data_IF_602381391172
#
_entry.id   IF_602381391172
#
_cell.length_a   1.000
_cell.length_b   1.000
_cell.length_c   1.000
_cell.angle_alpha   90.00
_cell.angle_beta   90.00
_cell.angle_gamma   90.00
#
_symmetry.space_group_name_H-M   'P 1'
#
loop_
_entity.id
_entity.type
_entity.pdbx_description
1 polymer ?
#
# COMPACT_ATOMS: atom_id res chain seq x y z
N UNK A 1 14.38 -2.40 72.92
CA UNK A 1 14.68 -3.48 73.98
C UNK A 1 13.52 -4.10 74.63
N UNK A 2 13.91 -5.42 74.19
CA UNK A 2 12.87 -6.54 74.46
C UNK A 2 11.62 -6.88 74.10
N UNK A 3 11.47 -8.27 73.52
CA UNK A 3 10.17 -8.69 72.89
C UNK A 3 8.89 -8.85 73.89
N UNK A 4 8.31 -9.30 73.47
CA UNK A 4 7.08 -10.33 73.79
C UNK A 4 6.09 -10.76 71.98
N UNK A 5 5.97 -12.43 72.46
CA UNK A 5 5.33 -12.92 71.06
C UNK A 5 4.04 -13.60 71.66
N UNK A 6 3.40 -13.47 70.46
CA UNK A 6 1.74 -14.59 70.35
C UNK A 6 1.82 -15.60 69.56
N UNK A 7 1.19 -16.80 69.97
CA UNK A 7 1.12 -17.91 68.60
C UNK A 7 -0.40 -18.37 69.56
N UNK A 8 -1.52 -19.28 68.66
CA UNK A 8 -1.07 -19.78 67.11
C UNK A 8 -2.27 -19.41 66.09
N UNK A 9 -2.38 -19.81 64.96
CA UNK A 9 -2.97 -21.24 64.40
C UNK A 9 -3.20 -20.90 63.31
N UNK A 10 -2.64 -22.18 63.13
CA UNK A 10 -3.26 -22.99 61.83
C UNK A 10 -3.79 -23.49 61.40
N UNK A 11 -4.39 -23.39 59.90
CA UNK A 11 -5.58 -24.70 59.41
C UNK A 11 -5.43 -24.62 57.54
N UNK A 12 -4.84 -25.91 57.08
CA UNK A 12 -4.69 -25.96 56.19
C UNK A 12 -5.97 -26.22 55.41
N UNK A 13 -6.05 -26.39 54.57
CA UNK A 13 -6.86 -27.11 53.71
C UNK A 13 -6.40 -27.38 52.22
N UNK A 14 -6.22 -28.36 51.62
CA UNK A 14 -5.66 -28.43 50.41
C UNK A 14 -6.94 -28.75 49.44
N UNK A 15 -6.70 -27.40 48.45
CA UNK A 15 -7.81 -27.95 47.19
C UNK A 15 -7.60 -28.14 46.06
N UNK A 16 -7.69 -29.28 45.33
CA UNK A 16 -6.96 -29.86 44.29
C UNK A 16 -6.62 -29.30 43.05
N UNK A 17 -5.66 -29.32 42.49
CA UNK A 17 -5.20 -29.09 41.13
C UNK A 17 -6.03 -29.84 39.74
N UNK A 18 -7.43 -29.31 39.34
CA UNK A 18 -7.72 -29.73 38.31
C UNK A 18 -7.52 -30.03 37.18
N UNK A 19 -6.38 -29.78 36.82
CA UNK A 19 -5.58 -30.20 35.26
C UNK A 19 -6.44 -31.42 34.31
N UNK A 20 -7.15 -31.04 33.99
CA UNK A 20 -8.15 -31.64 32.99
C UNK A 20 -7.23 -30.88 31.31
N UNK A 21 -6.69 -32.11 30.63
CA UNK A 21 -5.46 -32.50 29.52
C UNK A 21 -6.38 -31.66 28.97
N UNK A 22 -6.15 -30.26 28.04
CA UNK A 22 -6.62 -29.74 26.82
C UNK A 22 -6.22 -31.09 26.04
N UNK A 23 -7.53 -31.04 24.96
CA UNK A 23 -7.47 -31.38 23.80
C UNK A 23 -6.26 -31.01 23.08
N UNK A 24 -5.66 -32.01 22.22
CA UNK A 24 -4.41 -31.57 21.31
C UNK A 24 -5.33 -30.45 20.99
N UNK A 25 -4.37 -29.56 20.31
CA UNK A 25 -5.23 -28.11 19.85
C UNK A 25 -5.08 -28.61 18.03
N UNK A 26 -6.20 -28.70 17.36
CA UNK A 26 -6.58 -28.91 15.90
C UNK A 26 -5.14 -27.86 15.33
N UNK A 27 -4.62 -29.03 14.48
CA UNK A 27 -3.01 -27.63 13.75
C UNK A 27 -4.28 -26.43 13.60
N UNK A 28 -3.66 -25.18 13.50
CA UNK A 28 -4.24 -24.51 12.66
C UNK A 28 -4.11 -25.27 11.30
N UNK A 29 -5.46 -24.60 10.33
CA UNK A 29 -5.46 -24.81 9.11
C UNK A 29 -4.40 -24.91 8.23
N UNK A 30 -3.89 -25.32 7.76
CA UNK A 30 -2.55 -25.86 7.00
C UNK A 30 -2.71 -24.77 6.04
N UNK A 31 -2.47 -23.69 5.13
CA UNK A 31 -2.24 -22.92 4.17
C UNK A 31 -1.92 -24.10 3.60
N UNK A 32 -2.37 -25.16 2.43
CA UNK A 32 -1.82 -25.39 1.34
C UNK A 32 -1.03 -24.24 0.68
N UNK A 33 0.16 -24.20 0.94
CA UNK A 33 1.32 -23.14 0.62
C UNK A 33 1.40 -23.64 -0.66
N UNK A 34 0.62 -23.44 -1.73
CA UNK A 34 1.21 -22.58 -2.74
C UNK A 34 1.74 -21.50 -3.33
N UNK A 35 2.55 -20.83 -2.17
CA UNK A 35 3.50 -20.72 -2.43
C UNK A 35 4.65 -21.31 -3.04
N UNK A 36 4.44 -20.64 -4.94
CA UNK A 36 5.63 -21.29 -5.59
C UNK A 36 7.09 -20.20 -4.95
N UNK A 37 7.56 -21.06 -3.96
CA UNK A 37 8.92 -21.38 -3.75
C UNK A 37 9.46 -21.65 -5.22
N UNK A 38 9.61 -20.85 -5.53
CA UNK A 38 10.50 -20.63 -7.02
C UNK A 38 12.03 -20.40 -6.17
N UNK A 39 12.66 -22.00 -6.24
CA UNK A 39 14.35 -22.07 -5.91
C UNK A 39 14.80 -20.97 -7.03
N UNK A 40 15.24 -19.53 -5.88
CA UNK A 40 16.48 -18.98 -6.21
C UNK A 40 18.09 -19.72 -6.64
N UNK A 41 17.29 -20.06 -7.14
CA UNK A 41 18.95 -21.28 -7.48
C UNK A 41 20.04 -21.28 -9.17
N UNK A 42 19.77 -20.09 -10.01
CA UNK A 42 20.17 -20.28 -11.11
C UNK A 42 20.63 -21.15 -11.85
N UNK A 43 19.50 -22.00 -11.88
CA UNK A 43 18.80 -22.96 -12.82
C UNK A 43 17.38 -23.28 -13.47
N UNK A 44 17.14 -23.41 -14.96
CA UNK A 44 16.07 -23.17 -15.26
C UNK A 44 14.52 -23.88 -14.85
N UNK A 45 13.79 -23.10 -14.44
CA UNK A 45 12.71 -23.63 -13.53
C UNK A 45 12.32 -24.36 -14.75
N UNK A 46 11.66 -25.57 -14.82
CA UNK A 46 10.90 -26.53 -16.01
C UNK A 46 9.98 -25.95 -16.10
N UNK A 47 9.45 -25.82 -17.38
CA UNK A 47 8.12 -25.08 -17.99
C UNK A 47 8.00 -23.36 -18.00
N UNK A 48 8.75 -22.68 -17.59
CA UNK A 48 9.23 -21.70 -18.17
C UNK A 48 9.90 -21.30 -19.30
N UNK A 49 8.98 -20.05 -19.84
CA UNK A 49 9.74 -19.25 -21.20
C UNK A 49 11.08 -18.34 -20.58
N UNK A 50 11.95 -18.65 -21.04
CA UNK A 50 13.47 -18.37 -20.46
C UNK A 50 13.41 -17.05 -21.37
N UNK A 51 13.58 -15.63 -21.35
CA UNK A 51 13.54 -14.45 -22.25
C UNK A 51 14.73 -14.31 -23.25
N UNK A 52 16.12 -14.95 -22.47
CA UNK A 52 17.57 -15.09 -23.14
C UNK A 52 17.67 -16.18 -24.16
N UNK A 53 16.60 -16.92 -24.23
CA UNK A 53 15.95 -17.91 -25.73
C UNK A 53 16.32 -17.68 -26.78
N UNK A 54 16.83 -18.08 -27.69
CA UNK A 54 17.72 -17.26 -29.41
C UNK A 54 15.98 -18.06 -29.99
N UNK A 55 15.00 -18.34 -29.65
CA UNK A 55 13.72 -18.96 -30.31
C UNK A 55 13.10 -17.40 -29.95
N UNK A 56 12.73 -16.38 -28.79
CA UNK A 56 12.32 -15.25 -28.71
C UNK A 56 12.83 -14.10 -29.53
N UNK A 57 12.94 -14.08 -30.50
CA UNK A 57 13.38 -12.81 -31.28
C UNK A 57 15.02 -12.40 -31.38
N UNK A 58 15.45 -14.08 -31.29
CA UNK A 58 17.20 -13.71 -31.01
C UNK A 58 17.27 -13.85 -29.56
N UNK A 59 16.30 -13.73 -28.87
CA UNK A 59 16.58 -13.76 -27.19
C UNK A 59 17.18 -12.38 -26.35
N UNK A 60 16.33 -11.85 -25.29
CA UNK A 60 16.38 -11.14 -24.59
C UNK A 60 18.21 -10.74 -24.27
N UNK A 61 18.84 -9.85 -24.36
CA UNK A 61 19.98 -9.51 -23.78
C UNK A 61 20.26 -9.26 -22.07
N UNK A 62 20.75 -10.01 -21.52
CA UNK A 62 21.55 -9.40 -20.36
C UNK A 62 22.23 -8.56 -19.82
N UNK A 63 23.15 -8.13 -21.03
CA UNK A 63 23.95 -6.95 -20.76
C UNK A 63 23.75 -5.71 -21.60
N UNK A 64 22.14 -5.52 -21.73
CA UNK A 64 21.82 -4.12 -22.00
C UNK A 64 22.54 -3.40 -23.33
N UNK A 65 23.06 -3.85 -24.06
CA UNK A 65 23.67 -3.68 -25.41
C UNK A 65 22.48 -3.68 -26.40
N UNK A 66 21.63 -4.07 -25.64
CA UNK A 66 20.42 -3.67 -27.09
C UNK A 66 18.77 -3.99 -26.64
N UNK A 67 18.03 -3.57 -27.26
CA UNK A 67 16.70 -3.48 -26.49
C UNK A 67 15.81 -4.77 -26.61
N UNK A 68 15.41 -5.77 -25.19
CA UNK A 68 15.33 -7.03 -24.98
C UNK A 68 13.44 -6.92 -25.06
N UNK A 69 13.34 -5.80 -25.49
CA UNK A 69 11.73 -5.84 -25.15
C UNK A 69 10.68 -6.89 -26.13
N UNK A 70 10.67 -6.89 -27.70
CA UNK A 70 10.73 -7.55 -28.67
C UNK A 70 10.56 -9.23 -27.80
N UNK A 71 12.15 -9.58 -27.39
CA UNK A 71 12.12 -11.02 -27.09
C UNK A 71 11.37 -11.28 -25.28
N UNK A 72 11.02 -10.17 -24.19
CA UNK A 72 10.21 -10.46 -23.13
C UNK A 72 8.82 -10.75 -24.07
N UNK A 73 8.35 -10.03 -24.85
CA UNK A 73 6.92 -10.02 -25.41
C UNK A 73 6.78 -10.72 -25.92
N UNK A 74 7.52 -11.67 -26.93
CA UNK A 74 7.42 -12.91 -28.03
C UNK A 74 7.52 -14.19 -26.53
N UNK A 75 8.45 -14.24 -25.40
CA UNK A 75 8.20 -15.05 -24.31
C UNK A 75 7.21 -15.11 -23.84
N UNK A 76 6.01 -13.55 -23.39
CA UNK A 76 5.09 -14.00 -22.82
C UNK A 76 4.14 -14.23 -23.91
N UNK A 77 3.82 -14.09 -24.98
CA UNK A 77 3.19 -14.33 -26.21
C UNK A 77 3.10 -16.09 -26.06
N UNK A 78 3.63 -16.58 -25.11
CA UNK A 78 3.67 -18.26 -25.54
C UNK A 78 2.60 -18.64 -24.55
N UNK A 79 2.03 -18.22 -23.60
CA UNK A 79 0.96 -17.73 -21.83
C UNK A 79 1.58 -18.97 -21.66
N UNK A 80 3.05 -19.22 -21.34
CA UNK A 80 3.82 -19.89 -20.19
C UNK A 80 4.33 -18.37 -19.67
N UNK A 81 4.27 -18.86 -17.92
CA UNK A 81 5.07 -18.26 -16.93
C UNK A 81 7.00 -17.73 -17.36
N UNK A 82 7.11 -16.48 -17.53
CA UNK A 82 8.33 -16.10 -18.29
C UNK A 82 9.37 -15.66 -17.23
N UNK A 83 10.50 -15.72 -17.11
CA UNK A 83 11.51 -16.27 -16.63
C UNK A 83 12.58 -15.24 -17.08
N UNK A 84 13.08 -14.10 -16.26
CA UNK A 84 14.20 -12.87 -16.54
C UNK A 84 15.35 -13.52 -15.42
N UNK A 85 16.61 -14.24 -16.33
CA UNK A 85 17.85 -14.63 -14.91
C UNK A 85 18.05 -13.06 -15.06
N UNK A 86 19.59 -13.75 -14.23
CA UNK A 86 20.10 -12.80 -13.65
C UNK A 86 20.98 -11.96 -15.13
N UNK A 87 20.46 -10.16 -14.93
CA UNK A 87 21.50 -9.57 -16.11
C UNK A 87 20.49 -8.06 -15.71
N UNK A 88 21.54 -7.51 -16.62
CA UNK A 88 20.56 -6.29 -16.91
C UNK A 88 19.83 -6.12 -18.40
N UNK A 89 18.65 -5.76 -18.35
CA UNK A 89 17.95 -5.24 -19.68
C UNK A 89 17.28 -4.14 -19.97
N UNK A 90 17.47 -3.60 -21.18
CA UNK A 90 16.90 -2.41 -21.58
C UNK A 90 15.75 -2.94 -22.41
N UNK A 91 14.40 -1.99 -22.18
CA UNK A 91 12.82 -2.44 -22.47
C UNK A 91 12.68 -1.38 -23.47
N UNK A 92 12.41 -0.62 -24.32
CA UNK A 92 11.65 0.32 -24.98
C UNK A 92 10.44 0.26 -25.80
N UNK A 93 9.93 -0.83 -25.45
CA UNK A 93 8.44 -1.59 -26.00
C UNK A 93 7.04 -0.65 -25.96
N UNK A 94 6.43 -0.77 -26.40
CA UNK A 94 4.95 -0.36 -26.22
C UNK A 94 4.40 -0.80 -24.69
N UNK A 95 4.41 -1.68 -23.96
CA UNK A 95 4.15 -2.57 -22.71
C UNK A 95 4.02 -3.77 -23.42
N UNK A 96 3.53 -4.83 -22.48
CA UNK A 96 3.07 -6.18 -22.42
C UNK A 96 1.64 -5.90 -22.40
N UNK A 97 0.63 -6.47 -23.41
CA UNK A 97 -0.75 -6.46 -23.69
C UNK A 97 -0.77 -7.90 -23.29
N UNK A 98 -1.35 -8.60 -22.05
CA UNK A 98 -1.61 -9.97 -22.33
C UNK A 98 -2.73 -10.11 -21.11
N UNK A 99 -3.73 -10.65 -20.96
CA UNK A 99 -4.24 -11.04 -19.97
C UNK A 99 -4.30 -12.30 -18.74
N UNK A 100 -3.16 -12.76 -18.73
CA UNK A 100 -2.63 -13.37 -17.47
C UNK A 100 -0.99 -13.45 -17.66
N UNK A 101 -0.45 -11.79 -17.04
CA UNK A 101 0.94 -12.29 -17.28
C UNK A 101 1.43 -12.54 -16.04
N UNK A 102 2.46 -13.09 -16.39
CA UNK A 102 3.64 -14.47 -15.39
C UNK A 102 4.78 -13.77 -15.38
N UNK A 103 5.30 -13.46 -14.51
CA UNK A 103 6.92 -12.81 -14.94
C UNK A 103 7.81 -12.83 -13.72
N UNK A 104 8.97 -13.34 -14.06
CA UNK A 104 9.31 -13.82 -12.66
C UNK A 104 10.84 -13.57 -12.91
N UNK A 105 11.62 -12.02 -12.02
CA UNK A 105 13.11 -12.28 -11.93
C UNK A 105 14.04 -13.62 -11.01
N UNK A 106 15.18 -13.08 -10.81
CA UNK A 106 16.28 -14.15 -10.09
C UNK A 106 16.23 -12.96 -8.71
N UNK A 107 15.25 -12.17 -8.40
CA UNK A 107 15.69 -11.05 -7.14
C UNK A 107 16.13 -9.79 -7.77
N UNK A 108 15.55 -8.79 -7.13
CA UNK A 108 15.25 -7.20 -7.59
C UNK A 108 17.32 -6.77 -7.38
N UNK A 109 17.94 -8.02 -6.71
CA UNK A 109 19.05 -7.40 -6.49
C UNK A 109 20.34 -7.98 -7.89
N UNK A 110 19.30 -9.00 -8.67
CA UNK A 110 19.79 -10.19 -9.86
C UNK A 110 19.24 -9.52 -10.84
N UNK A 111 18.40 -9.03 -11.17
CA UNK A 111 17.45 -9.08 -12.39
C UNK A 111 16.89 -7.52 -12.44
N UNK A 112 17.38 -6.62 -13.28
CA UNK A 112 17.44 -5.22 -13.63
C UNK A 112 16.75 -5.05 -15.04
N UNK A 113 15.67 -4.11 -15.00
CA UNK A 113 15.44 -4.12 -16.17
C UNK A 113 14.83 -2.13 -16.31
N UNK A 114 15.66 -1.84 -17.39
CA UNK A 114 15.84 -0.16 -17.69
C UNK A 114 14.56 0.03 -18.92
N UNK A 115 13.46 0.89 -18.27
CA UNK A 115 12.87 1.13 -19.07
C UNK A 115 12.74 2.61 -19.92
N UNK A 116 12.50 2.89 -21.63
CA UNK A 116 12.79 3.91 -21.78
C UNK A 116 11.64 5.16 -20.95
N UNK A 117 11.81 6.29 -21.15
CA UNK A 117 11.06 7.37 -20.49
C UNK A 117 9.58 7.47 -21.31
N UNK A 118 9.15 6.91 -21.37
CA UNK A 118 7.75 7.29 -22.14
C UNK A 118 7.21 5.78 -21.59
N UNK A 119 7.64 4.46 -21.09
CA UNK A 119 7.01 3.26 -21.24
C UNK A 119 6.47 2.80 -20.31
N UNK A 120 5.66 2.23 -20.62
CA UNK A 120 5.39 1.08 -19.41
C UNK A 120 5.48 -0.33 -19.56
N UNK A 121 5.92 -1.09 -18.36
CA UNK A 121 6.60 -2.81 -18.79
C UNK A 121 5.27 -3.70 -18.99
N UNK A 122 4.39 -3.38 -18.18
CA UNK A 122 3.30 -3.96 -18.44
C UNK A 122 2.06 -2.92 -18.76
N UNK A 123 1.57 -2.66 -19.96
CA UNK A 123 0.78 -1.87 -20.24
C UNK A 123 -0.90 -2.26 -21.49
N UNK A 124 -1.58 -3.38 -20.19
CA UNK A 124 -2.46 -4.13 -20.89
C UNK A 124 -4.42 -3.59 -21.27
N UNK A 125 -5.19 -3.56 -22.00
CA UNK A 125 -6.20 -2.99 -22.10
C UNK A 125 -7.17 -4.71 -21.93
N UNK A 126 -6.32 -5.71 -21.71
CA UNK A 126 -7.34 -6.58 -21.64
C UNK A 126 -7.84 -7.10 -19.99
N UNK A 127 -8.98 -7.33 -20.20
CA UNK A 127 -9.51 -8.09 -18.60
C UNK A 127 -8.74 -9.21 -18.06
N UNK A 128 -7.95 -8.53 -16.69
CA UNK A 128 -6.62 -9.89 -16.32
C UNK A 128 -7.70 -11.23 -15.77
N UNK A 129 -7.10 -12.32 -15.76
CA UNK A 129 -7.49 -13.30 -15.29
C UNK A 129 -6.58 -13.26 -13.90
N UNK A 130 -5.24 -12.80 -14.25
CA UNK A 130 -4.15 -13.17 -13.26
C UNK A 130 -3.09 -12.09 -13.59
N UNK A 131 -2.46 -11.56 -12.36
CA UNK A 131 -1.19 -11.34 -12.70
C UNK A 131 -0.02 -11.81 -11.65
N UNK A 132 1.19 -12.03 -12.15
CA UNK A 132 2.01 -12.51 -11.10
C UNK A 132 3.25 -11.47 -11.53
N UNK A 133 4.00 -10.42 -11.20
CA UNK A 133 5.43 -9.81 -11.08
C UNK A 133 6.44 -10.13 -10.05
N UNK A 134 7.40 -10.62 -9.92
CA UNK A 134 7.95 -10.79 -8.80
C UNK A 134 9.75 -10.60 -9.08
N UNK A 135 10.34 -10.43 -8.31
CA UNK A 135 11.54 -9.88 -8.19
C UNK A 135 13.04 -9.80 -8.95
N UNK A 136 12.59 -8.20 -9.21
CA UNK A 136 12.63 -7.53 -10.83
C UNK A 136 12.76 -6.30 -10.63
N UNK A 137 14.45 -5.77 -10.35
CA UNK A 137 14.25 -4.30 -10.72
C UNK A 137 14.02 -3.28 -11.33
N UNK A 138 13.19 -2.30 -11.21
CA UNK A 138 12.98 -1.69 -12.56
C UNK A 138 13.50 0.00 -11.84
N UNK A 139 14.12 0.62 -13.34
CA UNK A 139 14.87 1.75 -13.23
C UNK A 139 14.05 2.53 -14.88
N UNK A 140 13.43 3.79 -14.16
CA UNK A 140 13.03 4.78 -15.39
C UNK A 140 11.41 4.39 -15.74
N UNK A 141 11.22 4.91 -17.03
CA UNK A 141 9.71 4.85 -17.65
C UNK A 141 8.78 5.87 -16.94
N UNK A 142 7.50 5.93 -17.53
CA UNK A 142 6.25 6.31 -16.64
C UNK A 142 6.08 5.44 -15.69
N UNK A 143 5.63 4.15 -15.63
CA UNK A 143 5.33 3.40 -15.21
C UNK A 143 5.85 1.72 -15.34
N UNK A 144 5.18 0.64 -14.65
CA UNK A 144 5.26 -0.78 -14.17
C UNK A 144 4.61 -1.31 -15.37
N UNK A 145 3.18 -1.42 -14.21
CA UNK A 145 1.96 -2.04 -14.24
C UNK A 145 0.81 -1.41 -14.69
N UNK A 146 0.20 -0.93 -15.90
CA UNK A 146 -1.06 -0.34 -16.17
C UNK A 146 -2.00 -1.40 -16.68
N UNK A 147 -3.07 -1.40 -16.16
CA UNK A 147 -4.05 -1.89 -17.12
C UNK A 147 -5.07 -0.79 -17.36
N UNK A 148 -5.89 -0.99 -18.31
CA UNK A 148 -6.82 0.25 -19.08
C UNK A 148 -8.23 -0.35 -19.14
N UNK A 149 -7.76 -1.65 -19.39
CA UNK A 149 -9.83 -1.99 -18.85
C UNK A 149 -10.42 -1.62 -17.95
N UNK A 150 -11.58 -0.99 -18.06
CA UNK A 150 -12.34 -0.47 -17.64
C UNK A 150 -13.56 -0.57 -16.69
N UNK A 151 -14.21 -2.44 -17.33
CA UNK A 151 -15.14 -3.00 -16.44
C UNK A 151 -14.60 -3.77 -15.12
N UNK A 152 -15.93 -4.05 -14.38
CA UNK A 152 -15.47 -5.36 -13.75
C UNK A 152 -14.47 -6.14 -14.00
N UNK A 153 -13.34 -6.56 -12.96
CA UNK A 153 -12.17 -7.39 -13.20
C UNK A 153 -12.27 -8.08 -12.13
N UNK A 154 -13.56 -8.81 -11.65
CA UNK A 154 -13.39 -9.98 -10.53
C UNK A 154 -12.88 -11.74 -11.29
N UNK A 155 -11.67 -11.78 -10.74
CA UNK A 155 -10.60 -12.54 -11.21
C UNK A 155 -9.94 -12.77 -10.12
N UNK A 156 -8.76 -13.87 -10.13
CA UNK A 156 -7.81 -14.71 -9.61
C UNK A 156 -7.09 -13.15 -9.11
N UNK A 157 -6.01 -13.99 -8.40
CA UNK A 157 -4.86 -12.70 -7.75
C UNK A 157 -4.01 -12.27 -8.55
N UNK A 158 -4.18 -10.74 -7.84
CA UNK A 158 -3.05 -10.29 -8.77
C UNK A 158 -1.79 -9.62 -7.83
N UNK A 159 -0.80 -10.27 -8.03
CA UNK A 159 0.53 -10.58 -7.21
C UNK A 159 1.43 -9.54 -7.96
N UNK A 160 1.78 -8.58 -6.74
CA UNK A 160 3.44 -7.53 -7.02
C UNK A 160 3.99 -7.56 -6.24
N UNK A 161 5.54 -8.65 -5.92
CA UNK A 161 6.08 -8.41 -4.95
C UNK A 161 7.81 -9.30 -5.15
N UNK A 162 8.63 -8.39 -4.10
CA UNK A 162 10.05 -8.84 -3.81
C UNK A 162 10.78 -7.54 -5.71
N UNK A 163 9.54 -6.16 -5.32
CA UNK A 163 10.38 -5.67 -6.70
C UNK A 163 10.53 -4.26 -6.46
N UNK A 164 11.54 -3.82 -6.96
CA UNK A 164 12.18 -2.24 -6.57
C UNK A 164 11.58 -1.02 -8.10
N UNK A 165 10.86 -0.37 -7.59
CA UNK A 165 10.12 0.58 -8.66
C UNK A 165 10.84 1.94 -8.71
N UNK A 166 11.94 2.06 -9.57
CA UNK A 166 12.93 3.46 -9.38
C UNK A 166 12.89 4.41 -10.41
N UNK A 167 12.87 5.62 -10.16
CA UNK A 167 13.03 6.67 -11.21
C UNK A 167 11.76 6.58 -12.30
N UNK A 168 10.60 6.36 -12.25
CA UNK A 168 9.56 6.05 -12.79
C UNK A 168 8.83 7.96 -12.40
N UNK A 169 8.28 8.23 -14.01
CA UNK A 169 7.65 9.21 -13.57
C UNK A 169 6.45 9.78 -13.34
N UNK A 170 5.32 8.80 -13.43
CA UNK A 170 3.74 8.91 -13.06
C UNK A 170 3.12 7.74 -12.74
N UNK A 171 2.53 7.19 -12.71
CA UNK A 171 2.00 6.15 -11.82
C UNK A 171 2.76 4.89 -12.39
N UNK A 172 3.54 3.83 -11.62
CA UNK A 172 4.06 2.60 -10.54
C UNK A 172 3.05 1.16 -11.13
N UNK A 173 2.35 1.56 -10.53
CA UNK A 173 0.83 0.32 -10.18
C UNK A 173 -0.35 0.96 -10.40
N UNK A 174 -1.15 0.54 -11.65
CA UNK A 174 -2.70 1.19 -11.92
C UNK A 174 -3.54 0.35 -12.67
N UNK A 175 -4.81 0.46 -11.83
CA UNK A 175 -5.78 -0.15 -12.51
C UNK A 175 -7.13 0.79 -12.88
N UNK A 176 -7.30 0.83 -13.92
CA UNK A 176 -8.75 1.40 -14.45
C UNK A 176 -9.93 0.92 -14.54
N UNK A 177 -10.03 -0.17 -14.08
CA UNK A 177 -11.24 -1.52 -14.14
C UNK A 177 -11.95 -0.81 -12.48
N UNK A 178 -13.29 -0.62 -13.00
CA UNK A 178 -14.09 0.14 -11.40
C UNK A 178 -14.34 -0.96 -10.46
N UNK A 179 -14.13 -2.39 -10.46
CA UNK A 179 -14.36 -3.49 -9.86
C UNK A 179 -12.93 -4.42 -10.10
N UNK A 180 -11.91 -4.87 -8.92
CA UNK A 180 -10.85 -5.19 -9.48
C UNK A 180 -10.16 -5.53 -8.61
N UNK A 181 -10.73 -6.46 -7.22
CA UNK A 181 -10.16 -7.04 -6.08
C UNK A 181 -8.92 -8.13 -6.43
N UNK A 182 -8.49 -8.94 -4.75
CA UNK A 182 -7.50 -9.50 -4.84
C UNK A 182 -6.05 -9.00 -5.07
N UNK A 183 -5.65 -7.75 -4.73
CA UNK A 183 -4.14 -7.73 -5.21
C UNK A 183 -3.82 -7.88 -4.16
N UNK A 184 -2.33 -8.25 -4.25
CA UNK A 184 -1.28 -8.89 -3.50
C UNK A 184 0.20 -8.11 -3.22
N UNK A 185 0.01 -6.64 -3.35
CA UNK A 185 1.36 -6.06 -3.71
C UNK A 185 2.47 -6.02 -2.00
N UNK A 186 3.18 -6.84 -2.48
CA UNK A 186 4.19 -6.95 -0.89
C UNK A 186 5.63 -6.96 -1.31
N UNK A 187 6.35 -6.55 -0.23
CA UNK A 187 8.03 -6.25 -0.07
C UNK A 187 8.91 -5.50 -1.25
N UNK A 188 7.68 -4.47 -1.84
CA UNK A 188 8.20 -4.01 -2.86
C UNK A 188 8.96 -2.32 -2.34
N UNK A 189 9.67 -2.41 -3.15
CA UNK A 189 10.30 -0.52 -2.90
C UNK A 189 9.94 0.78 -4.04
N UNK A 190 9.15 1.61 -3.60
CA UNK A 190 8.53 2.64 -4.63
C UNK A 190 9.38 3.89 -4.44
N UNK A 191 9.84 4.13 -5.27
CA UNK A 191 10.99 5.76 -5.42
C UNK A 191 10.92 6.42 -6.68
N UNK A 192 9.86 7.17 -6.89
CA UNK A 192 9.34 8.00 -8.18
C UNK A 192 10.95 8.93 -8.73
N UNK A 193 10.76 9.73 -9.35
CA UNK A 193 11.99 10.47 -10.13
C UNK A 193 11.41 12.19 -9.83
N UNK A 194 10.12 11.91 -8.91
CA UNK A 194 10.00 13.46 -8.58
C UNK A 194 8.48 13.35 -7.32
N UNK A 195 8.03 15.01 -7.41
CA UNK A 195 6.91 14.97 -6.90
C UNK A 195 5.62 15.84 -7.58
N UNK A 196 5.60 15.97 -9.03
CA UNK A 196 4.61 16.62 -9.30
C UNK A 196 3.65 15.48 -10.12
N UNK A 197 4.07 14.77 -10.59
CA UNK A 197 3.39 13.58 -11.16
C UNK A 197 3.63 12.47 -11.03
N UNK A 198 3.89 12.18 -9.86
CA UNK A 198 4.18 10.45 -9.42
C UNK A 198 3.28 9.97 -8.84
N UNK A 199 2.97 8.87 -8.55
CA UNK A 199 2.34 7.67 -7.85
C UNK A 199 2.68 6.66 -7.60
N UNK A 200 2.89 5.71 -6.52
CA UNK A 200 3.14 4.49 -6.25
C UNK A 200 1.84 3.43 -7.07
N UNK A 201 0.91 3.49 -5.86
CA UNK A 201 -0.28 2.44 -6.35
C UNK A 201 -1.51 3.51 -6.42
N UNK A 202 -2.17 2.87 -7.64
CA UNK A 202 -3.77 3.26 -7.90
C UNK A 202 -4.89 2.61 -8.13
N UNK A 203 -5.42 1.97 -7.26
CA UNK A 203 -6.37 0.66 -7.63
C UNK A 203 -7.59 1.60 -7.82
N UNK A 204 -8.86 0.79 -8.01
CA UNK A 204 -10.02 1.18 -8.04
C UNK A 204 -10.69 0.91 -6.23
N UNK A 205 -12.11 0.94 -6.25
CA UNK A 205 -12.90 0.90 -4.97
C UNK A 205 -13.26 -0.33 -4.33
N UNK A 206 -13.80 -1.27 -5.11
CA UNK A 206 -14.14 -2.11 -5.03
C UNK A 206 -12.75 -3.67 -5.09
N UNK A 207 -11.99 -3.33 -3.75
CA UNK A 207 -11.20 -3.72 -3.66
C UNK A 207 -10.76 -4.90 -3.12
N UNK A 208 -11.70 -5.57 -2.85
CA UNK A 208 -12.12 -6.83 -1.70
C UNK A 208 -11.07 -8.40 -1.43
N UNK A 209 -10.27 -7.94 -0.19
CA UNK A 209 -9.23 -9.04 0.27
C UNK A 209 -7.53 -8.11 -0.89
N UNK A 210 -7.89 -7.21 -1.20
CA UNK A 210 -6.52 -6.83 -1.59
C UNK A 210 -5.95 -6.23 -0.06
N UNK A 211 -4.64 -6.87 -0.18
CA UNK A 211 -3.31 -6.62 0.78
C UNK A 211 -1.95 -6.13 0.09
N UNK A 212 -1.63 -4.63 0.49
CA UNK A 212 -0.65 -3.52 0.44
C UNK A 212 -0.28 -3.41 1.81
N UNK A 213 1.13 -4.78 1.13
CA UNK A 213 1.88 -4.83 2.86
C UNK A 213 3.49 -5.06 2.94
N UNK A 214 4.28 -4.90 4.14
CA UNK A 214 5.79 -4.70 4.02
C UNK A 214 6.45 -4.08 2.83
N UNK A 215 5.70 -3.04 2.28
CA UNK A 215 6.35 -2.01 1.60
C UNK A 215 7.24 -1.09 2.04
N UNK A 216 8.12 -0.21 1.13
CA UNK A 216 8.71 1.18 1.39
C UNK A 216 8.58 1.94 0.51
N UNK A 217 7.55 2.87 0.93
CA UNK A 217 7.00 4.18 -0.29
C UNK A 217 8.58 5.34 0.28
N UNK A 218 8.89 5.85 -0.85
CA UNK A 218 10.20 6.38 -0.47
C UNK A 218 10.40 7.72 -1.08
N UNK A 219 9.52 8.20 -2.58
CA UNK A 219 9.31 9.14 -3.05
C UNK A 219 7.88 9.32 -3.93
N UNK A 220 7.28 9.71 -3.97
CA UNK A 220 5.90 9.86 -5.04
C UNK A 220 5.17 11.30 -4.37
N UNK A 221 4.39 12.02 -5.40
CA UNK A 221 3.73 13.07 -4.70
C UNK A 221 2.16 12.29 -3.78
N UNK A 222 1.66 10.95 -4.18
CA UNK A 222 0.80 10.10 -3.90
C UNK A 222 1.28 8.62 -3.87
N UNK A 223 2.00 8.01 -2.34
CA UNK A 223 2.37 6.71 -2.15
C UNK A 223 0.88 5.79 -3.05
N UNK A 224 0.00 5.79 -1.94
CA UNK A 224 -1.16 4.83 -2.57
C UNK A 224 -2.49 5.41 -2.72
N UNK A 225 -2.87 5.30 -3.70
CA UNK A 225 -4.35 5.54 -3.78
C UNK A 225 -5.62 4.45 -3.93
N UNK A 226 -6.53 4.37 -3.34
CA UNK A 226 -8.07 3.55 -3.49
C UNK A 226 -9.15 4.72 -3.76
N UNK A 227 -9.89 3.82 -4.44
CA UNK A 227 -11.58 4.58 -5.08
C UNK A 227 -12.44 4.05 -4.36
N UNK A 228 -13.45 4.52 -3.99
CA UNK A 228 -14.51 4.28 -2.81
C UNK A 228 -14.04 3.92 -1.96
N UNK A 229 -13.17 4.51 -0.73
CA UNK A 229 -12.68 4.46 0.77
C UNK A 229 -11.74 2.89 0.54
N UNK A 230 -12.02 2.53 -0.53
CA UNK A 230 -10.70 0.91 -0.32
C UNK A 230 -11.39 -0.14 0.50
N UNK A 231 -12.67 -0.46 -0.16
CA UNK A 231 -13.23 -1.78 0.59
C UNK A 231 -12.42 -3.10 0.74
N UNK A 232 -12.49 -3.02 2.37
CA UNK A 232 -12.17 -4.40 2.20
C UNK A 232 -10.58 -4.52 2.13
N UNK A 233 -10.06 -3.43 1.82
CA UNK A 233 -8.34 -3.49 1.58
C UNK A 233 -7.28 -3.62 3.29
N UNK A 234 -6.42 -4.48 2.84
CA UNK A 234 -5.48 -4.29 4.19
C UNK A 234 -4.09 -3.57 3.87
N UNK A 235 -4.17 -2.37 4.62
CA UNK A 235 -2.78 -1.92 3.80
C UNK A 235 -1.89 -2.05 5.32
N UNK A 236 -0.43 -2.86 5.41
CA UNK A 236 0.30 -3.03 6.56
C UNK A 236 1.02 -3.15 6.33
N UNK A 237 2.08 -2.51 7.71
CA UNK A 237 3.70 -2.79 7.81
C UNK A 237 4.15 -2.14 6.75
N UNK A 238 3.74 -0.64 5.88
CA UNK A 238 4.81 -0.29 5.26
C UNK A 238 5.24 1.11 5.72
N UNK A 239 6.23 1.58 5.09
CA UNK A 239 6.66 2.59 5.53
C UNK A 239 6.61 3.80 4.94
N UNK A 240 6.11 4.72 5.07
CA UNK A 240 5.83 6.11 4.37
C UNK A 240 6.82 7.05 4.43
N UNK A 241 7.87 7.22 3.45
CA UNK A 241 9.12 8.25 3.57
C UNK A 241 9.31 9.61 2.54
N UNK A 242 9.44 10.72 2.67
CA UNK A 242 10.19 11.49 1.50
C UNK A 242 11.52 11.56 1.11
N UNK A 243 12.28 11.04 0.49
CA UNK A 243 13.42 11.30 0.14
C UNK A 243 13.29 12.07 -0.80
N UNK A 244 13.73 13.43 -0.69
CA UNK A 244 13.50 14.85 -1.62
C UNK A 244 12.79 16.20 -1.07
N UNK A 245 13.18 17.32 -1.42
CA UNK A 245 12.58 18.39 -0.74
C UNK A 245 10.86 18.26 -1.80
N UNK A 246 9.74 19.63 -1.12
CA UNK A 246 8.92 19.60 -1.55
C UNK A 246 8.94 20.10 -3.36
N UNK A 247 8.30 19.83 -4.17
CA UNK A 247 7.99 20.77 -5.72
C UNK A 247 7.06 20.96 -5.43
N UNK A 248 6.41 21.88 -5.00
CA UNK A 248 5.48 22.82 -4.87
C UNK A 248 3.52 22.39 -4.89
N UNK A 249 3.82 20.81 -4.90
CA UNK A 249 2.77 20.12 -4.82
C UNK A 249 2.32 19.41 -3.41
N UNK A 250 0.97 19.48 -2.38
CA UNK A 250 0.75 18.89 -1.36
C UNK A 250 1.35 17.35 -1.87
N UNK A 251 1.87 16.60 -0.68
CA UNK A 251 2.04 15.03 -1.19
C UNK A 251 1.31 14.05 0.25
N UNK A 252 1.02 13.12 -0.48
CA UNK A 252 -0.13 12.17 0.52
C UNK A 252 0.53 10.83 0.46
N UNK A 253 0.88 10.57 1.81
CA UNK A 253 0.96 9.06 1.47
C UNK A 253 -0.07 8.03 1.12
N UNK A 254 -1.06 8.32 1.69
CA UNK A 254 -2.54 7.07 1.55
C UNK A 254 -3.57 8.58 1.29
N UNK A 255 -4.57 7.99 -0.18
CA UNK A 255 -4.99 9.13 -0.29
C UNK A 255 -6.27 7.86 -0.63
N UNK A 256 -7.38 8.06 0.14
CA UNK A 256 -9.01 7.27 -0.44
C UNK A 256 -10.09 8.49 -1.31
N UNK A 257 -10.20 8.05 -2.40
CA UNK A 257 -11.45 8.79 -2.91
C UNK A 257 -12.69 8.38 -2.14
N UNK A 258 -13.37 9.34 -1.53
CA UNK A 258 -14.68 9.12 -0.94
C UNK A 258 -16.03 8.49 -1.97
N UNK A 259 -17.05 7.56 -1.65
CA UNK A 259 -17.72 6.83 -2.16
C UNK A 259 -19.07 7.71 -3.23
N UNK A 260 -20.01 7.33 -4.02
CA UNK A 260 -21.11 8.16 -3.94
C UNK A 260 -21.76 7.87 -2.96
N UNK A 261 -21.95 7.22 -2.23
CA UNK A 261 -22.78 6.46 -1.52
C UNK A 261 -22.44 5.93 -0.38
N UNK A 262 -22.98 5.80 0.73
CA UNK A 262 -22.29 4.67 2.34
C UNK A 262 -22.30 3.44 1.97
N UNK A 263 -22.60 2.71 1.14
CA UNK A 263 -22.09 1.30 0.34
C UNK A 263 -21.29 1.37 -0.22
N UNK A 264 -20.42 0.51 0.31
CA UNK A 264 -19.52 0.01 -0.49
C UNK A 264 -18.00 0.85 -0.09
N UNK A 265 -18.68 1.71 0.98
CA UNK A 265 -17.39 3.25 0.93
C UNK A 265 -16.43 2.69 1.85
N UNK A 266 -15.70 1.61 1.82
CA UNK A 266 -14.62 1.36 2.37
C UNK A 266 -14.71 0.17 3.28
N UNK A 267 -16.03 0.01 3.43
CA UNK A 267 -16.39 -0.84 4.74
C UNK A 267 -15.05 -2.18 4.58
N UNK A 268 -14.92 -2.48 6.35
CA UNK A 268 -13.87 -3.29 6.49
C UNK A 268 -11.91 -3.19 6.19
N UNK A 269 -12.20 -1.94 5.51
CA UNK A 269 -10.61 -1.26 5.24
C UNK A 269 -10.11 -0.91 6.78
N UNK A 270 -8.79 -1.62 6.08
CA UNK A 270 -7.65 -1.63 7.42
C UNK A 270 -6.26 -1.25 7.28
N UNK A 271 -5.79 0.33 7.88
CA UNK A 271 -4.56 0.58 7.87
C UNK A 271 -3.89 0.31 9.14
N UNK A 272 -2.67 -0.62 9.22
CA UNK A 272 -1.94 -0.77 10.16
C UNK A 272 -1.02 -1.00 10.59
N UNK A 273 -0.28 -0.40 11.42
CA UNK A 273 0.96 -1.26 11.76
C UNK A 273 2.05 -0.41 10.52
N UNK A 274 2.04 0.56 10.12
CA UNK A 274 2.77 1.52 9.39
C UNK A 274 3.33 2.94 9.98
N UNK A 275 4.74 3.09 9.32
CA UNK A 275 5.33 3.97 9.60
C UNK A 275 4.64 5.82 8.98
N UNK A 276 4.74 6.78 9.23
CA UNK A 276 4.33 8.08 8.90
C UNK A 276 6.13 8.83 8.87
N UNK A 277 6.61 8.55 8.23
CA UNK A 277 8.26 9.46 8.28
C UNK A 277 8.52 10.73 7.82
N UNK A 278 8.91 11.65 8.56
CA UNK A 278 8.78 13.17 8.57
C UNK A 278 10.13 13.32 8.06
N UNK A 279 10.78 12.67 7.22
CA UNK A 279 11.89 12.80 6.07
C UNK A 279 12.23 13.72 5.29
N UNK A 280 11.82 14.99 5.05
CA UNK A 280 11.68 16.13 4.03
C UNK A 280 10.29 16.64 4.67
N UNK A 281 10.01 16.19 5.07
CA UNK A 281 7.95 16.32 5.69
C UNK A 281 8.08 17.82 5.62
N UNK A 282 6.94 19.00 5.00
CA UNK A 282 6.09 19.91 4.82
C UNK A 282 5.18 20.28 5.51
N UNK A 283 5.11 21.40 6.31
CA UNK A 283 3.77 21.65 6.52
C UNK A 283 2.39 21.43 5.55
N UNK A 284 2.49 21.25 4.33
CA UNK A 284 1.47 21.06 3.17
C UNK A 284 1.54 19.82 2.87
N UNK A 285 2.20 19.02 3.30
CA UNK A 285 1.97 17.33 3.00
C UNK A 285 1.09 16.89 3.97
N UNK A 286 0.07 15.87 3.58
CA UNK A 286 -0.68 14.81 4.38
C UNK A 286 -0.08 13.30 4.46
N UNK A 287 -0.26 13.03 5.58
CA UNK A 287 -0.60 11.50 5.62
C UNK A 287 -1.53 10.70 5.43
N UNK A 288 -2.76 10.87 5.62
CA UNK A 288 -4.03 10.15 4.93
C UNK A 288 -4.84 11.55 4.46
N UNK A 289 -5.72 11.26 3.49
CA UNK A 289 -6.47 12.06 2.86
C UNK A 289 -7.71 11.47 2.51
N UNK A 290 -8.51 11.81 3.10
CA UNK A 290 -10.20 11.16 2.13
C UNK A 290 -10.55 12.47 1.35
N UNK A 291 -10.42 12.48 0.30
CA UNK A 291 -11.00 13.38 -0.72
C UNK A 291 -11.01 13.09 -2.02
N UNK A 292 -12.47 14.17 -2.93
CA UNK A 292 -12.60 13.77 -4.07
C UNK A 292 -11.04 14.01 -4.91
N UNK A 293 -11.43 13.51 -6.38
CA UNK A 293 -10.45 13.60 -7.47
C UNK A 293 -10.70 14.37 -8.26
N UNK A 294 -9.45 15.05 -9.20
CA UNK A 294 -9.97 15.54 -10.10
C UNK A 294 -10.17 14.97 -11.96
N UNK A 295 -10.70 15.72 -12.71
CA UNK A 295 -11.19 15.38 -13.80
C UNK A 295 -9.74 14.13 -14.24
N UNK A 296 -9.54 13.35 -14.95
CA UNK A 296 -8.15 12.74 -15.93
C UNK A 296 -8.72 11.49 -16.54
N UNK A 297 -8.12 11.21 -17.38
CA UNK A 297 -8.59 9.73 -18.12
C UNK A 297 -7.97 8.23 -17.11
N UNK A 298 -6.80 8.29 -16.96
CA UNK A 298 -6.91 7.06 -15.71
C UNK A 298 -6.67 7.57 -14.24
N UNK A 299 -6.69 5.88 -13.70
CA UNK A 299 -7.08 6.23 -12.32
C UNK A 299 -5.66 7.04 -11.76
N UNK A 300 -4.85 6.27 -12.09
CA UNK A 300 -2.89 6.71 -11.74
C UNK A 300 -2.88 8.26 -12.74
N UNK A 301 -3.56 9.15 -13.12
CA UNK A 301 -3.41 10.56 -13.34
C UNK A 301 -4.46 11.33 -13.13
N UNK A 302 -5.29 11.25 -12.13
CA UNK A 302 -6.66 12.08 -11.20
C UNK A 302 -5.53 12.31 -9.83
N UNK A 303 -5.80 13.75 -9.32
CA UNK A 303 -5.15 14.04 -8.07
C UNK A 303 -6.04 14.79 -7.22
N UNK A 304 -5.72 14.42 -5.70
CA UNK A 304 -6.89 15.29 -4.47
C UNK A 304 -7.09 16.48 -4.60
N UNK A 305 -8.25 16.66 -4.41
CA UNK A 305 -9.06 17.77 -4.65
C UNK A 305 -9.01 18.45 -3.06
N UNK A 306 -8.08 18.73 -2.29
CA UNK A 306 -8.17 19.28 -1.08
C UNK A 306 -9.00 20.12 -0.68
N UNK A 307 -9.42 21.83 -1.01
CA UNK A 307 -9.63 22.43 -0.69
C UNK A 307 -11.41 23.17 -1.24
N UNK A 308 -12.19 21.86 -1.45
CA UNK A 308 -13.49 21.51 -1.92
C UNK A 308 -14.45 20.63 -1.16
N UNK A 309 -15.17 20.66 -0.08
CA UNK A 309 -15.85 20.20 0.62
C UNK A 309 -16.93 19.51 -0.51
N UNK A 310 -16.54 17.82 -0.10
CA UNK A 310 -17.22 16.78 -0.86
C UNK A 310 -18.82 16.11 0.07
N UNK A 311 -18.87 15.82 -0.57
CA UNK A 311 -21.09 14.97 -0.26
C UNK A 311 -20.43 13.42 -0.19
N UNK A 312 -19.65 13.32 -0.20
CA UNK A 312 -19.24 11.54 -0.98
C UNK A 312 -18.63 11.12 0.65
N UNK A 313 -18.80 9.62 0.86
CA UNK A 313 -18.88 8.91 1.70
C UNK A 313 -17.37 8.14 2.37
N UNK A 314 -16.88 8.02 3.44
CA UNK A 314 -16.46 6.92 4.41
C UNK A 314 -16.96 6.20 5.23
N UNK A 315 -16.83 4.99 4.65
CA UNK A 315 -17.41 3.52 6.21
C UNK A 315 -17.05 2.58 6.23
N UNK A 316 -16.46 2.85 8.01
CA UNK A 316 -16.29 1.70 8.66
C UNK A 316 -14.97 1.23 8.33
N UNK A 317 -13.90 2.30 8.44
CA UNK A 317 -12.22 2.42 8.22
C UNK A 317 -12.18 2.11 9.91
N UNK A 318 -11.03 1.10 9.66
CA UNK A 318 -10.08 0.97 10.82
C UNK A 318 -8.55 1.40 10.30
N UNK A 319 -8.25 2.18 11.65
CA UNK A 319 -6.41 2.84 11.70
C UNK A 319 -6.02 2.82 13.11
N UNK A 320 -4.70 1.80 12.95
CA UNK A 320 -4.45 1.37 14.53
C UNK A 320 -2.95 1.37 14.06
N UNK A 321 -2.16 1.19 15.05
CA UNK A 321 -0.95 0.83 15.74
C UNK A 321 -0.46 1.24 14.66
N UNK A 322 -0.49 3.03 14.41
CA UNK A 322 0.59 3.48 13.52
C UNK A 322 1.36 4.41 14.22
N UNK A 323 2.71 4.53 13.59
CA UNK A 323 3.41 5.42 13.93
C UNK A 323 3.31 6.78 12.97
N UNK A 324 3.00 8.14 13.53
CA UNK A 324 3.07 9.26 12.75
C UNK A 324 4.01 10.25 13.40
N UNK A 325 4.74 10.83 12.73
CA UNK A 325 6.04 11.55 12.82
C UNK A 325 5.13 13.09 12.15
N UNK A 326 5.32 14.03 12.77
CA UNK A 326 5.56 15.27 12.14
C UNK A 326 6.65 16.61 12.02
N UNK A 327 6.46 17.68 12.37
CA UNK A 327 7.64 18.74 12.21
C UNK A 327 8.05 19.69 13.26
N UNK A 328 7.75 19.03 14.59
CA UNK A 328 7.76 19.80 15.57
C UNK A 328 6.42 20.95 15.65
N UNK A 329 7.04 22.14 16.18
CA UNK A 329 6.01 22.64 16.52
C UNK A 329 5.89 23.94 15.20
N UNK A 330 6.46 23.74 14.22
CA UNK A 330 6.04 24.36 12.80
C UNK A 330 4.68 24.55 11.96
N UNK A 331 4.09 23.02 12.36
CA UNK A 331 3.03 22.93 11.45
C UNK A 331 2.29 21.66 12.11
N UNK A 332 1.15 22.04 12.67
CA UNK A 332 0.06 20.69 13.13
C UNK A 332 -0.39 19.77 11.81
N UNK A 333 0.78 18.65 11.28
CA UNK A 333 -0.05 17.52 10.59
C UNK A 333 -0.94 16.93 11.19
N UNK A 334 -2.40 16.80 11.14
CA UNK A 334 -3.47 15.84 11.06
C UNK A 334 -2.69 14.46 10.91
N UNK A 335 -3.53 12.78 11.33
CA UNK A 335 -3.12 11.71 10.64
C UNK A 335 -4.24 11.68 9.64
N UNK A 336 -4.97 12.10 9.50
CA UNK A 336 -5.91 12.56 8.79
C UNK A 336 -7.18 13.35 8.36
N UNK A 337 -6.56 14.28 7.41
CA UNK A 337 -7.23 15.23 6.19
C UNK A 337 -8.34 14.66 5.15
N UNK A 338 -9.59 15.12 5.51
CA UNK A 338 -10.70 14.91 4.61
C UNK A 338 -11.65 16.31 4.97
N UNK A 339 -11.90 15.82 2.84
CA UNK A 339 -12.84 17.15 2.34
C UNK A 339 -14.58 16.65 2.76
N UNK A 340 -14.78 15.52 3.41
CA UNK A 340 -15.63 14.62 3.61
C UNK A 340 -16.61 15.14 5.07
N UNK A 341 -17.74 15.19 5.27
CA UNK A 341 -18.08 15.12 6.70
C UNK A 341 -18.53 14.17 6.88
N UNK A 342 -18.94 13.15 5.80
CA UNK A 342 -19.87 11.90 5.90
C UNK A 342 -18.52 10.71 5.86
N UNK A 343 -17.88 10.70 6.99
CA UNK A 343 -17.27 9.99 7.79
C UNK A 343 -18.14 9.14 8.89
N UNK A 344 -18.43 7.78 8.85
CA UNK A 344 -19.23 7.12 9.53
C UNK A 344 -18.52 5.67 9.98
N UNK A 345 -18.72 4.90 11.49
CA UNK A 345 -18.91 3.82 12.01
C UNK A 345 -16.91 3.29 11.80
N UNK A 346 -16.34 4.35 11.58
CA UNK A 346 -14.66 3.69 11.74
C UNK A 346 -14.50 3.78 13.21
N UNK A 347 -13.09 3.41 13.19
CA UNK A 347 -12.11 3.24 14.25
C UNK A 347 -10.83 3.78 14.30
N UNK A 348 -10.45 4.82 15.13
CA UNK A 348 -9.20 5.98 14.66
C UNK A 348 -8.36 6.12 15.76
N UNK A 349 -7.67 4.60 16.34
CA UNK A 349 -6.41 4.45 17.14
C UNK A 349 -6.45 2.59 17.62
N UNK A 350 -5.52 2.48 18.84
CA UNK A 350 -4.43 3.26 19.07
C UNK A 350 -3.49 4.09 17.65
N UNK A 351 -3.29 5.64 18.00
CA UNK A 351 -2.28 6.29 17.54
C UNK A 351 -0.85 6.51 18.03
N UNK A 352 -0.07 6.44 17.98
CA UNK A 352 1.58 7.22 18.39
C UNK A 352 2.27 7.95 17.41
N UNK A 353 2.07 9.09 18.15
CA UNK A 353 2.45 10.48 17.51
C UNK A 353 3.91 10.92 17.82
N UNK A 354 4.95 11.22 17.18
CA UNK A 354 6.00 11.79 17.63
C UNK A 354 6.33 13.05 16.45
N UNK A 355 6.77 14.07 17.16
CA UNK A 355 7.60 15.08 16.30
C UNK A 355 6.18 16.24 16.13
N UNK A 356 4.77 15.82 16.77
CA UNK A 356 3.51 16.51 16.65
C UNK A 356 3.13 16.56 17.90
N UNK A 357 3.21 18.00 18.28
CA UNK A 357 2.77 18.16 19.85
C UNK A 357 1.11 18.42 20.19
N UNK A 358 0.73 18.88 19.17
CA UNK A 358 -1.16 18.77 18.65
C UNK A 358 -1.62 19.02 17.65
N UNK A 359 -1.11 17.76 16.53
CA UNK A 359 -2.47 18.17 15.84
C UNK A 359 -3.11 16.88 16.26
N UNK A 360 -4.80 16.07 15.39
CA UNK A 360 -5.26 16.00 16.08
C UNK A 360 -5.26 14.39 14.90
N UNK A 361 -5.96 13.34 15.28
CA UNK A 361 -6.20 12.51 14.89
C UNK A 361 -7.09 12.52 13.43
N UNK A 362 -8.21 13.22 13.43
CA UNK A 362 -8.89 14.07 12.34
C UNK A 362 -8.85 15.35 12.04
N UNK A 363 -8.99 15.96 10.85
CA UNK A 363 -9.20 16.95 10.66
C UNK A 363 -10.55 17.51 9.39
N UNK A 364 -11.25 17.94 9.62
CA UNK A 364 -12.21 18.16 7.92
C UNK A 364 -12.45 19.61 7.86
N UNK A 365 -12.73 19.58 6.66
CA UNK A 365 -13.18 21.20 6.14
C UNK A 365 -14.85 21.37 7.07
N UNK A 366 -15.16 20.61 6.70
CA UNK A 366 -16.92 20.70 8.01
C UNK A 366 -17.03 19.88 8.91
N UNK A 367 -17.83 20.58 10.00
CA UNK A 367 -17.98 19.15 11.12
C UNK A 367 -18.30 18.00 11.18
N UNK A 368 -18.44 16.88 11.31
CA UNK A 368 -18.53 15.66 11.14
C UNK A 368 -20.12 15.65 11.29
N UNK A 369 -20.51 14.76 10.38
CA UNK A 369 -22.25 14.48 10.57
C UNK A 369 -22.50 13.87 11.67
N UNK A 370 -23.57 14.24 11.86
CA UNK A 370 -23.93 13.70 13.40
C UNK A 370 -22.76 13.96 14.65
N UNK A 371 -22.17 14.98 14.49
CA UNK A 371 -20.91 14.94 15.22
C UNK A 371 -20.37 13.90 15.93
N UNK A 372 -19.87 13.06 14.67
CA UNK A 372 -19.55 11.62 14.37
C UNK A 372 -19.56 10.82 15.23
N UNK A 373 -20.70 10.45 16.24
CA UNK A 373 -20.80 10.22 16.85
C UNK A 373 -21.09 8.35 16.79
N UNK A 374 -20.91 7.63 15.36
CA UNK A 374 -20.65 6.81 14.73
C UNK A 374 -19.56 6.13 15.28
N UNK A 375 -18.31 6.91 14.86
CA UNK A 375 -17.03 6.81 15.05
C UNK A 375 -16.25 6.75 16.10
N UNK A 376 -14.81 5.80 16.72
CA UNK A 376 -14.11 5.75 17.66
C UNK A 376 -12.97 6.34 17.53
N UNK A 377 -12.61 7.77 17.94
CA UNK A 377 -11.19 7.98 18.25
C UNK A 377 -10.64 8.03 19.46
N UNK A 378 -9.12 7.53 19.13
CA UNK A 378 -8.14 7.52 19.93
C UNK A 378 -8.33 5.47 20.81
N UNK A 379 -7.13 5.31 21.70
CA UNK A 379 -6.48 6.43 22.38
C UNK A 379 -5.22 7.08 21.65
N UNK A 380 -4.66 8.36 21.50
CA UNK A 380 -3.50 8.64 20.92
C UNK A 380 -2.35 8.68 22.30
N UNK A 381 -1.66 8.17 21.82
CA UNK A 381 -0.24 8.20 22.37
C UNK A 381 0.81 9.22 21.96
N UNK A 382 1.47 9.37 22.81
CA UNK A 382 3.35 9.93 22.80
C UNK A 382 4.12 9.07 22.22
N UNK A 383 5.31 9.24 21.63
CA UNK A 383 6.40 8.62 21.51
C UNK A 383 7.48 9.25 22.52
N UNK A 384 7.43 10.37 22.86
CA UNK A 384 8.48 11.36 23.96
C UNK A 384 7.57 11.40 25.21
N UNK A 385 8.48 12.16 25.78
CA UNK A 385 7.96 11.92 27.11
C UNK A 385 7.31 13.83 27.54
N UNK A 386 6.84 14.54 26.80
CA UNK A 386 5.60 15.35 26.61
C UNK A 386 4.80 15.08 27.42
N UNK A 387 4.74 16.62 28.75
CA UNK A 387 3.63 16.15 29.52
C UNK A 387 2.34 17.20 29.64
N UNK A 388 2.57 17.96 28.36
CA UNK A 388 1.51 18.51 27.82
C UNK A 388 -0.11 17.97 27.65
N UNK A 389 -1.41 18.36 27.83
CA UNK A 389 -2.45 17.90 27.80
C UNK A 389 -2.47 17.36 26.12
N UNK A 390 -3.40 16.26 26.20
CA UNK A 390 -3.68 15.75 24.22
C UNK A 390 -4.19 16.91 24.08
N UNK A 391 -4.05 17.00 21.91
CA UNK A 391 -5.32 17.74 21.56
C UNK A 391 -6.29 16.96 21.44
N UNK A 392 -7.27 18.17 21.02
CA UNK A 392 -8.87 17.41 20.46
C UNK A 392 -8.04 16.28 19.42
N UNK A 393 -9.05 14.82 19.38
CA UNK A 393 -9.03 13.89 18.48
C UNK A 393 -9.40 14.50 16.89
N UNK A 394 -10.25 15.28 16.99
CA UNK A 394 -11.33 15.71 16.08
C UNK A 394 -11.16 17.09 16.14
N UNK A 395 -11.00 17.84 14.60
CA UNK A 395 -11.29 19.25 14.64
C UNK A 395 -11.95 19.36 12.98
N UNK A 396 -12.50 20.58 13.06
CA UNK A 396 -13.16 21.15 11.46
C UNK A 396 -12.27 22.62 11.45
N UNK A 397 -12.23 23.10 10.51
CA UNK A 397 -11.61 24.24 9.87
C UNK A 397 -13.13 25.14 10.12
N UNK A 398 -14.35 24.85 10.29
CA UNK A 398 -15.22 25.89 10.44
C UNK A 398 -15.94 25.76 11.59
N UNK A 399 -15.62 25.16 12.69
CA UNK A 399 -15.73 25.71 14.52
C UNK A 399 -15.56 27.06 14.70
#
# INVERSE_FOLDING_TARGET
MVFTSGIAAAFGSAIASCTKPRPPSEPPPTLDATSGQISIGGQPVAGFAVVTDRQFEGGADPQAKRDSGPAIRAAVATGKPVYLPPGAYLYSGPGIDHHSPVIVGAGQGSTTVTLSPDTHFIDSNQRWLRLNLTGIRFNGGIGHVRNRYRDSNVNDFHVVSDCAFIGYSGCSISTNSVDNPYWKINRNIFRAANFGTSMGIALSGLTDGTSIADNSFLSNRVHIKLCEGGNNTYITNNDFLRFGPPEGFPRTDVWFVPAQTDVNAGGGMVLSRCKFGNENLDSHDHHIVYADESSGDWNGGRWPLLEQASARWITGHTITDVYSNGIGDNARIPLIRSTTSNIVGGSYGPITQGGNSGASILSTIEPLRDNGISNRFGPLLRANSILGPLPELVVSDHN
#
